data_IF_897680218532
#
_entry.id   IF_897680218532
#
_cell.length_a   1.000
_cell.length_b   1.000
_cell.length_c   1.000
_cell.angle_alpha   90.00
_cell.angle_beta   90.00
_cell.angle_gamma   90.00
#
_symmetry.space_group_name_H-M   'P 1'
#
loop_
_entity.id
_entity.type
_entity.pdbx_description
1 polymer ?
#
# COMPACT_ATOMS: atom_id res chain seq x y z
N UNK A 1 -108.99 1.78 23.61
CA UNK A 1 -108.48 0.24 23.11
C UNK A 1 -107.20 -0.24 24.45
N UNK A 2 -107.94 -0.81 24.92
CA UNK A 2 -107.11 -0.75 25.96
C UNK A 2 -105.92 -2.20 25.52
N UNK A 3 -104.64 -1.93 25.85
CA UNK A 3 -103.19 -3.19 25.16
C UNK A 3 -103.38 -4.03 26.12
N UNK A 4 -103.98 -4.75 26.04
CA UNK A 4 -104.28 -6.32 26.25
C UNK A 4 -102.49 -7.05 27.20
N UNK A 5 -102.55 -7.17 28.23
CA UNK A 5 -101.19 -7.53 28.87
C UNK A 5 -100.02 -8.60 28.03
N UNK A 6 -100.85 -9.53 27.24
CA UNK A 6 -100.36 -10.43 26.34
C UNK A 6 -99.25 -9.86 24.98
N UNK A 7 -99.94 -8.38 24.79
CA UNK A 7 -98.92 -7.51 23.49
C UNK A 7 -97.65 -7.10 24.53
N UNK A 8 -97.65 -7.11 25.74
CA UNK A 8 -97.05 -6.04 26.23
C UNK A 8 -95.53 -7.68 26.56
N UNK A 9 -96.08 -8.30 27.17
CA UNK A 9 -95.33 -9.78 27.12
C UNK A 9 -94.58 -10.11 25.74
N UNK A 10 -94.91 -10.27 24.66
CA UNK A 10 -94.68 -10.42 23.21
C UNK A 10 -93.95 -9.79 22.95
N UNK A 11 -93.92 -8.37 23.05
CA UNK A 11 -92.80 -6.69 22.63
C UNK A 11 -91.82 -7.41 23.67
N UNK A 12 -92.06 -7.37 24.82
CA UNK A 12 -90.75 -7.80 26.24
C UNK A 12 -90.14 -9.09 25.41
N UNK A 13 -90.70 -10.66 25.15
CA UNK A 13 -90.08 -11.47 24.76
C UNK A 13 -89.51 -11.16 23.41
N UNK A 14 -89.90 -10.18 22.59
CA UNK A 14 -89.30 -10.00 21.00
C UNK A 14 -88.27 -9.31 21.15
N UNK A 15 -87.98 -8.03 22.47
CA UNK A 15 -86.95 -7.49 22.93
C UNK A 15 -85.84 -8.02 23.65
N UNK A 16 -86.05 -9.39 24.23
CA UNK A 16 -85.33 -10.07 24.68
C UNK A 16 -84.47 -10.75 23.85
N UNK A 17 -85.13 -11.37 22.75
CA UNK A 17 -84.59 -12.11 21.61
C UNK A 17 -83.93 -11.34 20.92
N UNK A 18 -84.05 -10.02 20.84
CA UNK A 18 -83.58 -9.38 19.96
C UNK A 18 -82.12 -8.49 20.81
N UNK A 19 -82.21 -8.61 22.08
CA UNK A 19 -80.94 -8.36 22.91
C UNK A 19 -79.88 -9.44 22.96
N UNK A 20 -80.50 -10.91 22.92
CA UNK A 20 -79.63 -11.76 23.30
C UNK A 20 -79.10 -12.22 21.19
N UNK A 21 -79.65 -12.28 20.44
CA UNK A 21 -78.67 -11.65 19.30
C UNK A 21 -77.86 -10.50 18.87
N UNK A 22 -78.22 -9.48 19.67
CA UNK A 22 -77.63 -8.37 19.37
C UNK A 22 -76.38 -8.61 20.36
N UNK A 23 -76.17 -9.23 21.72
CA UNK A 23 -75.37 -9.93 22.43
C UNK A 23 -74.50 -10.82 21.75
N UNK A 24 -74.93 -11.83 20.98
CA UNK A 24 -73.96 -13.01 20.36
C UNK A 24 -73.50 -12.56 19.55
N UNK A 25 -73.95 -11.25 18.42
CA UNK A 25 -73.14 -10.81 17.51
C UNK A 25 -72.10 -9.45 18.04
N UNK A 26 -72.53 -9.37 19.63
CA UNK A 26 -70.90 -8.73 19.69
C UNK A 26 -69.90 -9.39 20.56
N UNK A 27 -70.36 -10.28 21.27
CA UNK A 27 -69.11 -11.36 21.10
C UNK A 27 -68.45 -11.59 20.42
N UNK A 28 -69.30 -12.27 19.09
CA UNK A 28 -68.67 -12.28 18.00
C UNK A 28 -67.60 -11.34 17.54
N UNK A 29 -68.57 -9.81 17.39
CA UNK A 29 -67.52 -8.76 16.78
C UNK A 29 -66.18 -8.83 17.60
N UNK A 30 -65.94 -8.58 19.24
CA UNK A 30 -64.99 -8.76 20.20
C UNK A 30 -64.00 -9.72 19.75
N UNK A 31 -64.04 -11.08 19.70
CA UNK A 31 -63.89 -11.90 19.09
C UNK A 31 -62.97 -11.64 18.12
N UNK A 32 -64.02 -11.20 16.99
CA UNK A 32 -63.04 -10.99 15.82
C UNK A 32 -61.88 -9.66 15.76
N UNK A 33 -62.39 -9.41 16.33
CA UNK A 33 -61.21 -7.57 16.56
C UNK A 33 -60.22 -8.16 17.56
N UNK A 34 -59.98 -8.96 18.59
CA UNK A 34 -59.08 -9.21 19.61
C UNK A 34 -58.43 -10.56 18.89
N UNK A 35 -59.13 -10.88 17.76
CA UNK A 35 -57.75 -12.15 16.87
C UNK A 35 -57.22 -11.20 15.51
N UNK A 36 -57.75 -10.18 15.46
CA UNK A 36 -57.04 -8.95 14.41
C UNK A 36 -56.12 -8.27 15.32
N UNK A 37 -56.72 -7.74 16.39
CA UNK A 37 -55.42 -7.36 17.37
C UNK A 37 -53.99 -8.21 17.70
N UNK A 38 -54.10 -9.58 17.96
CA UNK A 38 -53.01 -10.23 18.22
C UNK A 38 -52.54 -10.67 16.82
N UNK A 39 -53.03 -10.69 16.44
CA UNK A 39 -52.35 -10.81 14.28
C UNK A 39 -51.83 -9.33 14.42
N UNK A 40 -52.21 -8.26 14.83
CA UNK A 40 -51.66 -6.82 13.66
C UNK A 40 -50.14 -6.90 14.79
N UNK A 41 -50.20 -7.14 16.24
CA UNK A 41 -49.57 -7.11 17.57
C UNK A 41 -48.20 -8.19 16.72
N UNK A 42 -48.50 -9.60 16.36
CA UNK A 42 -47.30 -10.17 15.49
C UNK A 42 -46.39 -9.75 14.72
N UNK A 43 -47.41 -9.38 13.87
CA UNK A 43 -46.76 -8.59 12.71
C UNK A 43 -46.03 -7.78 13.07
N UNK A 44 -46.23 -6.44 13.90
CA UNK A 44 -45.16 -5.10 14.43
C UNK A 44 -44.37 -5.84 14.64
N UNK A 45 -44.45 -6.78 15.60
CA UNK A 45 -43.40 -7.30 16.21
C UNK A 45 -41.91 -8.03 15.66
N UNK A 46 -42.65 -8.66 14.60
CA UNK A 46 -41.89 -9.42 13.62
C UNK A 46 -41.11 -8.11 12.41
N UNK A 47 -41.87 -7.38 12.12
CA UNK A 47 -41.12 -6.13 11.38
C UNK A 47 -40.25 -5.62 12.52
N UNK A 48 -40.54 -4.96 13.58
CA UNK A 48 -39.38 -4.37 14.39
C UNK A 48 -38.37 -5.33 14.45
N UNK A 49 -38.36 -6.32 14.74
CA UNK A 49 -37.36 -7.17 14.87
C UNK A 49 -36.13 -7.43 13.25
N UNK A 50 -36.51 -7.34 11.80
CA UNK A 50 -36.38 -7.00 10.76
C UNK A 50 -36.05 -5.93 10.55
N UNK A 51 -36.27 -4.58 11.00
CA UNK A 51 -36.06 -3.34 11.20
C UNK A 51 -34.60 -3.63 11.67
N UNK A 52 -34.59 -3.60 12.87
CA UNK A 52 -32.95 -4.06 13.59
C UNK A 52 -32.23 -4.88 12.88
N UNK A 53 -32.74 -6.18 12.17
CA UNK A 53 -31.18 -6.92 11.53
C UNK A 53 -31.09 -5.68 10.34
N UNK A 54 -32.22 -5.47 9.51
CA UNK A 54 -31.37 -4.38 7.97
C UNK A 54 -30.85 -3.57 8.98
N UNK A 55 -30.73 -2.58 9.70
CA UNK A 55 -29.84 -1.31 10.68
C UNK A 55 -28.50 -2.04 10.65
N UNK A 56 -28.37 -3.47 11.56
CA UNK A 56 -27.36 -3.78 11.57
C UNK A 56 -26.47 -4.31 10.30
N UNK A 57 -27.42 -4.90 9.30
CA UNK A 57 -26.53 -5.02 8.32
C UNK A 57 -26.66 -4.53 7.49
N UNK A 58 -26.89 -2.81 7.42
CA UNK A 58 -26.52 -1.35 6.78
C UNK A 58 -25.03 -1.30 7.38
N UNK A 59 -24.96 -1.03 8.77
CA UNK A 59 -24.31 -0.71 9.50
C UNK A 59 -22.63 -1.69 8.67
N UNK A 60 -23.17 -2.98 9.25
CA UNK A 60 -21.98 -3.89 8.69
C UNK A 60 -21.47 -3.28 7.11
N UNK A 61 -22.64 -2.84 6.61
CA UNK A 61 -22.43 -2.99 4.65
C UNK A 61 -21.38 -1.22 4.64
N UNK A 62 -22.24 -0.83 5.34
CA UNK A 62 -21.53 0.71 5.75
C UNK A 62 -20.01 0.88 6.06
N UNK A 63 -19.54 -0.44 7.28
CA UNK A 63 -18.42 -0.11 7.22
C UNK A 63 -17.53 -1.07 6.39
N UNK A 64 -17.90 -1.94 6.11
CA UNK A 64 -17.53 -2.57 4.68
C UNK A 64 -17.33 -1.78 3.13
N UNK A 65 -18.20 -1.25 3.21
CA UNK A 65 -17.88 0.06 1.91
C UNK A 65 -16.90 1.30 2.26
N UNK A 66 -16.67 1.68 3.52
CA UNK A 66 -15.69 2.38 3.95
C UNK A 66 -14.57 1.44 4.11
N UNK A 67 -14.45 0.35 3.96
CA UNK A 67 -13.10 -0.46 4.53
C UNK A 67 -12.55 -0.68 2.69
N UNK A 68 -13.67 -1.12 1.85
CA UNK A 68 -13.64 -1.20 0.25
C UNK A 68 -13.24 0.28 -0.53
N UNK A 69 -13.50 1.40 0.06
CA UNK A 69 -13.56 2.50 -0.41
C UNK A 69 -12.34 3.50 -0.08
N UNK A 70 -11.92 2.33 1.03
CA UNK A 70 -10.33 3.33 1.46
C UNK A 70 -9.55 2.30 0.59
N UNK A 71 -8.78 2.78 -0.43
CA UNK A 71 -7.64 2.09 -1.20
C UNK A 71 -6.55 2.22 -0.21
N UNK A 72 -5.84 1.13 -0.15
CA UNK A 72 -4.38 1.11 0.81
C UNK A 72 -3.72 2.06 1.24
N UNK A 73 -3.70 3.38 -0.45
CA UNK A 73 -2.82 4.66 0.26
C UNK A 73 -3.95 5.41 0.86
N UNK A 74 -4.77 5.39 1.91
CA UNK A 74 -4.93 6.38 2.28
C UNK A 74 -5.00 5.99 4.21
N UNK A 75 -4.77 4.73 4.20
CA UNK A 75 -4.06 4.37 5.84
C UNK A 75 -2.80 4.99 5.26
N UNK A 76 -1.98 5.14 4.58
CA UNK A 76 -0.59 5.67 4.09
C UNK A 76 -0.70 7.25 4.33
N UNK A 77 -1.60 7.59 3.68
CA UNK A 77 -1.54 9.21 3.88
C UNK A 77 -2.02 10.05 4.83
N UNK A 78 -2.41 9.45 6.39
CA UNK A 78 -2.84 10.10 7.28
C UNK A 78 -1.40 9.50 7.70
N UNK A 79 -0.95 8.44 8.32
CA UNK A 79 0.48 8.55 9.15
C UNK A 79 1.74 9.03 7.88
N UNK A 80 1.27 9.22 6.66
CA UNK A 80 2.45 10.10 5.72
C UNK A 80 1.96 11.88 6.10
N UNK A 81 0.92 12.33 6.19
CA UNK A 81 0.87 13.37 7.00
C UNK A 81 0.88 13.89 8.38
N UNK A 82 1.46 13.13 9.10
CA UNK A 82 1.36 13.05 10.38
C UNK A 82 3.38 12.97 10.69
N UNK A 83 3.70 12.35 9.54
CA UNK A 83 5.28 11.86 9.95
C UNK A 83 5.66 13.41 8.99
N UNK A 84 5.55 14.09 8.05
CA UNK A 84 5.52 15.06 7.39
C UNK A 84 5.43 16.31 8.13
N UNK A 85 4.54 16.33 9.40
CA UNK A 85 3.99 17.39 10.17
C UNK A 85 5.31 17.28 11.21
N UNK A 86 5.95 16.17 11.43
CA UNK A 86 6.50 15.91 12.58
C UNK A 86 7.80 16.14 12.05
N UNK A 87 8.04 15.77 11.07
CA UNK A 87 9.78 16.12 10.37
C UNK A 87 9.39 17.51 10.47
N UNK A 88 8.68 18.34 9.61
CA UNK A 88 8.97 19.71 9.51
C UNK A 88 8.86 20.44 10.94
N UNK A 89 8.00 19.88 11.82
CA UNK A 89 8.67 20.57 13.57
C UNK A 89 10.06 20.08 13.98
N UNK A 90 10.81 18.79 13.61
CA UNK A 90 11.92 18.43 13.64
C UNK A 90 12.83 19.67 13.30
N UNK A 91 12.60 20.18 11.90
CA UNK A 91 13.56 20.44 11.16
C UNK A 91 13.43 22.15 11.68
N UNK A 92 12.02 22.61 12.28
CA UNK A 92 12.39 23.86 12.30
C UNK A 92 12.22 24.21 13.81
N UNK A 93 11.87 22.93 14.82
CA UNK A 93 12.00 23.26 16.78
C UNK A 93 13.12 22.47 17.23
N UNK A 94 13.58 21.49 16.23
CA UNK A 94 14.16 20.55 16.71
C UNK A 94 13.78 19.77 18.67
N UNK A 95 12.60 19.60 18.37
CA UNK A 95 11.85 19.04 19.11
C UNK A 95 11.05 17.66 18.75
N UNK A 96 11.87 16.61 20.01
CA UNK A 96 11.73 15.14 19.92
C UNK A 96 10.50 14.45 20.22
N UNK A 97 9.84 15.70 21.06
CA UNK A 97 8.56 14.70 21.50
C UNK A 97 7.73 14.47 20.45
N UNK A 98 7.35 13.03 20.15
CA UNK A 98 6.26 12.42 19.26
C UNK A 98 6.99 12.06 17.85
N UNK A 99 8.17 12.03 17.50
CA UNK A 99 8.48 11.30 16.58
C UNK A 99 8.86 9.85 16.91
N UNK A 100 9.67 9.77 18.50
CA UNK A 100 9.78 8.45 18.66
C UNK A 100 8.42 7.39 18.75
N UNK A 101 7.56 7.88 18.83
CA UNK A 101 6.47 7.00 18.96
C UNK A 101 5.55 6.80 17.39
N UNK A 102 5.68 7.74 16.58
CA UNK A 102 5.27 7.68 14.87
C UNK A 102 6.82 6.43 14.40
N UNK A 103 7.79 6.64 14.45
CA UNK A 103 9.20 6.04 14.20
C UNK A 103 8.88 4.57 14.69
N UNK A 104 8.18 4.34 15.95
CA UNK A 104 8.22 3.06 16.55
C UNK A 104 7.27 1.87 15.81
N UNK A 105 5.98 3.10 15.45
CA UNK A 105 4.76 2.22 14.39
C UNK A 105 5.52 1.99 13.04
N UNK A 106 6.33 2.04 12.80
CA UNK A 106 6.63 2.22 11.21
C UNK A 106 7.98 1.61 11.08
N UNK A 107 8.55 1.29 12.05
CA UNK A 107 9.98 0.42 11.81
C UNK A 107 9.60 -0.49 13.10
N UNK A 108 9.46 -1.77 12.41
CA UNK A 108 9.96 -2.85 13.27
C UNK A 108 11.10 -3.74 13.00
N UNK A 109 11.98 -2.86 13.67
CA UNK A 109 13.89 -3.10 13.96
C UNK A 109 14.02 -1.39 14.54
N UNK A 110 14.61 -2.22 15.85
CA UNK A 110 15.87 -1.35 16.04
C UNK A 110 17.14 -0.51 16.05
N UNK A 111 16.49 0.48 15.94
CA UNK A 111 17.22 2.19 16.03
C UNK A 111 17.60 2.84 17.12
N UNK A 112 18.67 3.42 17.54
CA UNK A 112 19.10 3.62 18.40
C UNK A 112 18.55 5.08 18.51
N UNK A 113 18.24 5.73 20.08
CA UNK A 113 17.97 7.18 19.72
C UNK A 113 18.54 7.86 18.99
N UNK A 114 19.77 7.46 19.14
CA UNK A 114 21.31 8.96 18.90
C UNK A 114 21.19 9.13 17.02
N UNK A 115 20.61 7.92 16.39
CA UNK A 115 21.07 7.97 15.02
C UNK A 115 19.58 8.69 14.20
N UNK A 116 20.16 9.90 13.91
CA UNK A 116 19.41 10.96 12.89
C UNK A 116 17.94 10.64 12.65
N UNK A 117 16.82 11.18 13.11
CA UNK A 117 15.47 11.03 12.48
C UNK A 117 15.67 10.43 11.28
N UNK A 118 14.66 9.27 10.89
CA UNK A 118 14.18 8.92 9.62
C UNK A 118 13.67 9.44 8.69
N UNK A 119 14.37 10.16 7.31
CA UNK A 119 13.60 10.90 6.35
C UNK A 119 12.42 10.34 5.92
N UNK A 120 11.68 11.15 6.03
CA UNK A 120 9.73 10.07 5.39
C UNK A 120 10.41 9.29 4.36
N UNK A 121 9.25 8.38 4.22
CA UNK A 121 9.43 6.91 3.09
C UNK A 121 9.26 8.03 1.49
N UNK A 122 8.49 8.81 1.81
CA UNK A 122 8.06 9.71 0.59
C UNK A 122 9.18 10.93 -0.23
N UNK A 123 9.74 10.94 1.14
CA UNK A 123 10.78 12.22 0.48
C UNK A 123 12.06 11.04 0.35
N UNK A 124 12.61 10.10 0.53
CA UNK A 124 13.38 9.33 -0.11
C UNK A 124 13.09 8.77 -1.22
N UNK A 125 11.69 8.72 -1.89
CA UNK A 125 11.29 7.97 -2.80
C UNK A 125 11.10 9.02 -3.92
N UNK A 126 11.22 10.13 -3.77
CA UNK A 126 11.07 11.40 -4.28
C UNK A 126 12.36 12.05 -4.50
N UNK A 127 13.35 11.75 -4.15
CA UNK A 127 15.19 11.74 -4.19
C UNK A 127 15.74 10.64 -4.78
N UNK A 128 15.16 9.41 -4.99
CA UNK A 128 15.59 8.26 -5.85
C UNK A 128 15.24 8.33 -7.19
N UNK A 129 13.49 9.15 -7.33
CA UNK A 129 13.17 9.06 -8.48
C UNK A 129 13.49 10.73 -9.18
N UNK A 130 13.69 11.38 -8.77
CA UNK A 130 14.91 12.83 -9.47
C UNK A 130 16.26 12.47 -9.36
N UNK A 131 16.76 11.42 -8.89
CA UNK A 131 18.20 11.04 -9.15
C UNK A 131 17.94 9.84 -10.61
N UNK A 132 16.99 9.37 -10.81
CA UNK A 132 16.63 8.58 -11.97
C UNK A 132 16.39 9.28 -13.43
N UNK A 133 15.98 10.30 -13.24
CA UNK A 133 15.50 11.55 -14.20
C UNK A 133 17.27 12.14 -14.21
N UNK A 134 17.40 12.55 -13.48
CA UNK A 134 19.09 13.36 -14.16
C UNK A 134 20.28 12.61 -14.14
N UNK A 135 20.84 11.78 -13.57
CA UNK A 135 21.71 10.08 -13.69
C UNK A 135 21.22 9.32 -15.33
N UNK A 136 22.17 9.93 -16.15
CA UNK A 136 22.03 8.82 -17.18
C UNK A 136 22.39 7.40 -17.65
N UNK A 137 23.31 6.84 -16.48
CA UNK A 137 23.46 5.94 -16.14
C UNK A 137 22.50 4.89 -15.42
N UNK A 138 22.06 5.45 -14.87
CA UNK A 138 20.86 4.73 -14.22
C UNK A 138 19.58 4.63 -14.93
N UNK A 139 19.32 5.82 -16.03
CA UNK A 139 18.31 5.09 -17.68
C UNK A 139 18.66 3.84 -18.00
N UNK A 140 19.90 4.04 -18.43
CA UNK A 140 20.64 2.98 -19.24
C UNK A 140 20.81 1.87 -18.69
N UNK A 141 21.72 1.35 -17.51
CA UNK A 141 21.40 0.53 -16.53
C UNK A 141 20.49 0.04 -15.68
N UNK A 142 20.15 -1.64 -15.94
CA UNK A 142 19.27 -2.12 -14.68
C UNK A 142 19.75 -1.62 -13.10
N UNK A 143 18.81 -0.75 -12.57
CA UNK A 143 19.18 -0.87 -11.26
C UNK A 143 18.35 -1.89 -9.95
N UNK A 144 19.35 -2.31 -9.58
CA UNK A 144 18.34 -3.46 -8.17
C UNK A 144 18.89 -2.95 -7.20
N UNK A 145 17.82 -3.09 -6.52
CA UNK A 145 18.17 -2.76 -4.51
C UNK A 145 17.84 -3.96 -4.17
N UNK A 146 19.18 -3.71 -3.41
CA UNK A 146 19.52 -5.16 -2.56
C UNK A 146 19.67 -4.82 -1.18
N UNK A 147 19.30 -5.61 -0.37
CA UNK A 147 18.70 -5.42 0.97
C UNK A 147 20.15 -6.12 1.55
N UNK A 148 21.33 -6.73 0.80
CA UNK A 148 22.74 -6.87 1.80
C UNK A 148 23.34 -5.96 1.24
N UNK A 149 25.28 -6.19 1.62
CA UNK A 149 25.89 -5.55 1.22
C UNK A 149 26.68 -6.60 0.21
N UNK A 150 26.65 -8.21 0.29
CA UNK A 150 26.95 -9.58 -0.24
C UNK A 150 26.61 -9.55 -1.58
N UNK A 151 26.32 -8.86 -2.67
CA UNK A 151 25.48 -8.95 -3.83
C UNK A 151 26.59 -9.80 -4.58
N UNK A 152 26.35 -11.05 -5.23
CA UNK A 152 26.87 -11.67 -6.33
C UNK A 152 25.94 -12.16 -7.25
N UNK A 153 26.05 -11.46 -8.56
CA UNK A 153 25.41 -12.45 -10.06
C UNK A 153 26.62 -12.97 -10.31
N UNK A 154 25.99 -14.24 -10.87
CA UNK A 154 26.56 -14.98 -11.70
C UNK A 154 26.72 -15.12 -12.79
N UNK A 155 27.06 -14.92 -13.97
CA UNK A 155 26.92 -14.62 -15.36
C UNK A 155 27.75 -15.76 -16.08
N UNK A 156 27.03 -15.79 -16.93
CA UNK A 156 27.51 -16.92 -18.23
C UNK A 156 28.45 -16.39 -18.75
N UNK A 157 29.96 -17.05 -19.32
CA UNK A 157 30.82 -17.06 -19.80
C UNK A 157 31.17 -17.69 -20.78
N UNK A 158 29.78 -18.60 -21.64
CA UNK A 158 29.98 -19.15 -22.23
C UNK A 158 30.77 -20.09 -22.64
N UNK A 159 30.94 -21.48 -23.59
CA UNK A 159 31.60 -22.20 -23.87
C UNK A 159 30.83 -23.50 -23.89
N UNK A 160 29.29 -23.57 -24.12
CA UNK A 160 28.48 -24.53 -24.73
C UNK A 160 29.42 -24.82 -26.11
N UNK A 161 29.53 -26.02 -26.40
CA UNK A 161 29.71 -26.38 -27.74
C UNK A 161 28.79 -27.30 -27.99
N UNK A 162 28.44 -27.20 -29.66
CA UNK A 162 27.37 -28.01 -30.30
C UNK A 162 28.19 -28.75 -31.69
N UNK A 163 27.78 -30.07 -31.47
CA UNK A 163 28.37 -30.53 -32.76
C UNK A 163 27.26 -31.29 -33.37
N UNK A 164 27.36 -31.80 -35.32
CA UNK A 164 26.73 -32.45 -35.80
C UNK A 164 27.41 -33.71 -35.97
N UNK A 165 26.98 -34.49 -35.95
CA UNK A 165 27.08 -36.59 -36.06
C UNK A 165 26.40 -37.01 -36.64
N UNK A 166 26.68 -38.11 -37.64
CA UNK A 166 25.95 -38.81 -38.11
C UNK A 166 25.25 -40.10 -37.86
N UNK A 167 24.55 -41.08 -38.10
CA UNK A 167 24.34 -41.67 -37.90
C UNK A 167 24.66 -43.10 -36.72
N UNK A 168 25.83 -43.66 -37.76
CA UNK A 168 26.73 -44.05 -36.50
C UNK A 168 27.82 -43.71 -35.90
N UNK A 169 28.26 -42.64 -35.92
CA UNK A 169 29.53 -41.71 -34.76
C UNK A 169 28.91 -41.94 -33.62
N UNK A 170 30.50 -42.00 -32.94
CA UNK A 170 30.46 -41.55 -31.56
C UNK A 170 30.15 -40.13 -30.97
N UNK A 171 29.21 -39.83 -30.10
CA UNK A 171 29.15 -38.49 -29.42
C UNK A 171 29.87 -38.29 -28.05
N UNK A 172 30.86 -37.37 -29.04
CA UNK A 172 31.99 -36.86 -27.57
C UNK A 172 31.09 -36.15 -27.09
N UNK A 173 31.61 -35.99 -25.67
CA UNK A 173 30.70 -34.92 -24.88
C UNK A 173 31.09 -33.69 -25.05
N UNK A 174 30.10 -32.39 -25.43
CA UNK A 174 30.01 -31.00 -25.37
C UNK A 174 30.90 -30.48 -24.18
N UNK A 175 31.55 -29.28 -24.57
CA UNK A 175 32.09 -28.44 -23.24
C UNK A 175 30.98 -27.72 -22.52
N UNK A 176 31.03 -28.53 -21.15
CA UNK A 176 29.95 -27.08 -20.48
C UNK A 176 30.31 -25.63 -20.25
N UNK A 177 29.33 -24.80 -19.98
CA UNK A 177 29.15 -23.70 -19.88
C UNK A 177 30.28 -22.82 -18.72
N UNK A 178 31.20 -22.33 -18.70
CA UNK A 178 31.94 -21.61 -17.58
C UNK A 178 30.84 -20.12 -16.65
N UNK A 179 30.53 -20.67 -15.66
CA UNK A 179 30.06 -19.68 -15.51
C UNK A 179 30.94 -18.67 -14.29
N UNK A 180 30.91 -17.48 -14.18
CA UNK A 180 31.81 -16.78 -13.79
C UNK A 180 30.54 -15.70 -12.51
N UNK A 181 31.65 -15.09 -11.23
CA UNK A 181 31.01 -14.14 -10.30
C UNK A 181 30.83 -13.04 -10.67
N UNK A 182 30.41 -11.78 -10.68
CA UNK A 182 30.43 -10.20 -10.52
C UNK A 182 30.44 -10.16 -9.14
N UNK A 183 31.11 -9.46 -8.74
CA UNK A 183 30.75 -8.96 -6.94
C UNK A 183 30.70 -7.08 -7.82
N UNK A 184 29.73 -6.42 -7.27
CA UNK A 184 29.95 -5.34 -7.63
C UNK A 184 31.09 -4.42 -6.54
N UNK A 185 31.80 -3.23 -6.18
CA UNK A 185 32.26 -2.52 -5.50
C UNK A 185 31.08 -1.27 -4.74
N UNK A 186 30.87 -0.97 -3.52
CA UNK A 186 29.90 -0.28 -3.32
C UNK A 186 30.70 1.05 -2.46
N UNK A 187 29.59 1.67 -2.22
CA UNK A 187 30.43 3.16 -0.78
C UNK A 187 29.13 3.96 -1.57
N UNK A 188 29.16 4.62 0.09
CA UNK A 188 28.48 5.32 0.97
C UNK A 188 28.21 6.54 0.39
N UNK A 189 27.23 7.52 -0.33
CA UNK A 189 27.52 8.99 -0.38
C UNK A 189 26.73 9.44 1.32
N UNK A 190 27.21 10.55 1.50
CA UNK A 190 26.70 11.66 2.36
C UNK A 190 26.36 12.68 2.19
N UNK A 191 25.83 14.04 2.82
CA UNK A 191 25.74 15.33 2.49
C UNK A 191 24.76 15.44 4.31
N UNK A 192 25.52 16.61 4.59
CA UNK A 192 24.66 17.29 5.34
C UNK A 192 24.76 18.24 5.36
N UNK A 193 23.35 18.91 4.91
CA UNK A 193 23.12 20.69 4.19
C UNK A 193 23.10 21.37 5.65
N UNK A 194 23.76 22.28 6.19
CA UNK A 194 23.23 23.36 6.93
C UNK A 194 22.27 24.43 6.41
N UNK A 195 21.30 24.42 7.14
CA UNK A 195 20.24 25.76 6.32
C UNK A 195 20.92 26.92 8.23
N UNK A 196 20.05 27.88 7.82
CA UNK A 196 20.35 28.96 9.17
C UNK A 196 19.02 29.30 9.45
N UNK A 197 19.30 29.43 10.85
CA UNK A 197 17.86 29.83 11.15
C UNK A 197 16.93 30.88 10.72
N UNK A 198 17.77 32.00 10.18
CA UNK A 198 16.82 33.11 9.33
C UNK A 198 15.98 31.89 8.88
N UNK A 199 16.50 31.29 7.83
CA UNK A 199 16.12 30.46 7.17
C UNK A 199 14.70 29.86 7.11
N UNK A 200 15.25 28.67 8.19
CA UNK A 200 13.78 28.44 9.16
C UNK A 200 12.87 29.42 9.36
N UNK A 201 12.97 30.31 9.70
CA UNK A 201 11.65 31.59 10.34
C UNK A 201 11.00 32.08 9.13
N UNK A 202 11.68 31.89 7.71
CA UNK A 202 11.20 32.57 7.06
C UNK A 202 9.66 31.82 5.99
N UNK A 203 8.33 32.38 6.36
CA UNK A 203 7.21 31.21 6.11
C UNK A 203 7.20 31.21 4.53
N UNK A 204 7.85 32.11 3.83
CA UNK A 204 7.78 31.90 2.19
C UNK A 204 8.74 30.91 2.12
N UNK A 205 9.74 30.68 2.41
CA UNK A 205 10.94 30.15 1.97
C UNK A 205 10.79 28.13 2.05
N UNK A 206 10.40 27.80 1.50
CA UNK A 206 10.72 26.18 1.63
C UNK A 206 11.94 25.68 1.76
N UNK A 207 12.50 25.36 3.11
CA UNK A 207 14.02 25.02 2.99
C UNK A 207 13.93 23.66 2.92
N UNK A 208 12.91 22.89 3.47
CA UNK A 208 12.58 21.37 3.08
C UNK A 208 13.18 21.31 1.66
N UNK A 209 12.07 21.84 0.66
CA UNK A 209 12.37 21.79 -0.89
C UNK A 209 13.51 21.83 -1.42
N UNK A 210 14.62 23.23 -1.20
CA UNK A 210 15.46 23.67 -1.19
C UNK A 210 16.75 23.12 -1.27
N UNK A 211 16.71 21.77 0.23
CA UNK A 211 17.84 21.05 1.01
C UNK A 211 17.34 20.07 -0.41
N UNK A 212 16.59 19.37 -0.23
CA UNK A 212 16.26 18.02 -1.09
C UNK A 212 16.80 18.61 -2.41
N UNK A 213 16.28 19.76 -3.14
CA UNK A 213 16.91 19.81 -4.38
C UNK A 213 18.57 19.83 -4.63
N UNK A 214 19.33 20.66 -3.81
CA UNK A 214 20.35 20.56 -3.79
C UNK A 214 21.39 19.38 -3.78
N UNK A 215 20.58 18.64 -2.47
CA UNK A 215 21.42 17.39 -1.83
C UNK A 215 21.10 16.46 -3.16
N UNK A 216 20.09 16.36 -4.23
CA UNK A 216 19.53 15.24 -5.20
C UNK A 216 20.62 16.43 -6.98
N UNK A 217 21.12 17.33 -6.57
CA UNK A 217 21.62 17.81 -7.67
C UNK A 217 23.29 17.32 -7.12
N UNK A 218 23.60 17.10 -5.81
CA UNK A 218 25.11 16.63 -5.34
C UNK A 218 25.46 15.37 -5.74
N UNK A 219 24.03 14.73 -5.60
CA UNK A 219 24.19 12.92 -5.38
C UNK A 219 24.11 12.64 -6.79
N UNK A 220 23.29 13.60 -7.61
CA UNK A 220 23.49 13.53 -8.85
C UNK A 220 25.02 13.56 -9.85
N UNK A 221 25.68 14.59 -9.16
CA UNK A 221 26.84 14.52 -9.92
C UNK A 221 27.89 13.83 -9.87
N UNK A 222 27.84 13.10 -8.26
CA UNK A 222 29.08 12.64 -7.72
C UNK A 222 28.43 11.00 -7.74
N UNK A 223 27.33 10.51 -8.11
CA UNK A 223 27.25 9.33 -8.58
C UNK A 223 27.32 9.21 -9.88
N UNK A 224 27.22 9.98 -10.96
CA UNK A 224 27.47 10.24 -12.69
C UNK A 224 29.40 10.23 -12.20
N UNK A 225 29.60 10.74 -12.17
CA UNK A 225 31.08 10.92 -12.03
C UNK A 225 31.85 9.23 -11.50
N UNK A 226 31.18 8.84 -10.13
CA UNK A 226 31.59 7.80 -9.68
C UNK A 226 31.59 6.38 -10.79
N UNK A 227 30.39 6.04 -11.36
CA UNK A 227 29.72 5.25 -12.71
C UNK A 227 30.59 5.59 -13.78
N UNK A 228 31.28 6.55 -14.11
CA UNK A 228 32.13 7.00 -15.30
C UNK A 228 33.25 6.86 -14.93
N UNK A 229 33.95 6.95 -13.87
CA UNK A 229 35.53 6.76 -13.74
C UNK A 229 35.89 6.55 -12.36
N UNK A 230 35.15 6.12 -11.53
CA UNK A 230 35.26 6.06 -9.65
C UNK A 230 36.12 4.68 -9.89
N UNK A 231 37.17 5.17 -8.88
CA UNK A 231 38.58 3.83 -8.81
C UNK A 231 38.15 2.60 -7.94
N UNK A 232 36.94 2.77 -7.32
CA UNK A 232 36.77 1.51 -6.25
C UNK A 232 37.23 1.62 -4.80
N UNK A 233 37.44 2.45 -4.44
CA UNK A 233 37.90 2.66 -2.76
C UNK A 233 36.76 3.70 -2.33
N UNK A 234 36.43 2.52 -1.67
CA UNK A 234 34.96 3.31 -0.74
C UNK A 234 34.06 3.60 -1.81
N UNK A 235 33.97 3.96 -2.86
CA UNK A 235 33.15 4.46 -3.75
C UNK A 235 33.02 3.22 -5.23
N UNK A 236 31.65 3.65 -6.24
CA UNK A 236 31.68 2.62 -7.08
C UNK A 236 33.09 2.58 -8.31
N UNK A 237 33.38 1.31 -8.81
CA UNK A 237 34.14 1.10 -10.10
C UNK A 237 33.14 1.73 -10.86
N UNK A 238 34.13 2.77 -11.57
CA UNK A 238 33.39 3.30 -12.90
C UNK A 238 33.46 2.36 -14.15
N UNK A 239 32.32 2.65 -15.26
CA UNK A 239 33.02 1.87 -16.29
C UNK A 239 34.23 2.00 -17.01
N UNK A 240 35.15 2.99 -17.13
CA UNK A 240 36.35 3.64 -17.63
C UNK A 240 37.16 2.75 -17.31
N UNK A 241 36.95 3.00 -15.75
CA UNK A 241 38.45 2.32 -14.55
C UNK A 241 38.27 0.39 -15.13
N UNK A 242 37.26 -0.02 -15.62
CA UNK A 242 37.35 -1.61 -16.16
C UNK A 242 38.31 -1.19 -17.46
N UNK A 243 39.68 -2.10 -17.16
CA UNK A 243 40.40 -1.59 -18.83
C UNK A 243 39.63 -2.35 -19.46
N UNK A 244 40.31 -1.47 -20.76
CA UNK A 244 39.82 -1.74 -22.02
C UNK A 244 40.44 -2.85 -22.52
N UNK A 245 40.61 -3.97 -21.68
CA UNK A 245 40.92 -5.61 -22.82
C UNK A 245 40.73 -5.47 -23.90
N UNK A 246 41.68 -5.13 -25.43
CA UNK A 246 41.83 -5.08 -26.26
C UNK A 246 41.20 -7.16 -26.78
N UNK A 247 41.18 -7.74 -25.84
CA UNK A 247 40.93 -9.22 -26.48
C UNK A 247 39.65 -9.64 -26.34
N UNK A 248 38.85 -8.64 -26.18
CA UNK A 248 37.58 -8.87 -25.81
C UNK A 248 36.89 -8.65 -27.40
N UNK A 249 37.71 -7.87 -28.08
CA UNK A 249 36.98 -7.75 -29.84
C UNK A 249 37.16 -9.03 -30.52
N UNK A 250 35.99 -9.86 -30.54
CA UNK A 250 35.77 -10.63 -31.62
C UNK A 250 36.79 -11.54 -32.02
N UNK A 251 37.54 -12.59 -31.59
CA UNK A 251 38.05 -13.63 -32.46
C UNK A 251 36.79 -14.50 -32.92
N UNK A 252 36.54 -14.20 -33.85
CA UNK A 252 35.47 -15.51 -34.67
C UNK A 252 36.11 -14.60 -36.34
N UNK A 253 36.94 -16.20 -35.88
CA UNK A 253 37.77 -16.67 -37.44
C UNK A 253 39.36 -16.32 -37.60
N UNK A 254 40.07 -17.42 -36.65
CA UNK A 254 41.72 -17.11 -37.46
C UNK A 254 41.62 -17.33 -38.50
N UNK A 255 41.72 -15.88 -39.39
CA UNK A 255 42.72 -15.79 -40.42
C UNK A 255 43.82 -14.67 -40.17
N UNK A 256 44.79 -15.01 -40.24
CA UNK A 256 46.52 -14.02 -40.52
C UNK A 256 46.03 -13.69 -41.56
N UNK A 257 45.56 -12.27 -42.07
CA UNK A 257 46.24 -11.78 -43.17
C UNK A 257 46.70 -10.72 -43.06
N UNK A 258 47.93 -11.07 -43.33
CA UNK A 258 48.71 -10.01 -43.41
C UNK A 258 50.75 -10.47 -43.61
N UNK A 259 50.90 -10.30 -45.01
CA UNK A 259 51.91 -10.60 -45.63
C UNK A 259 53.44 -10.45 -44.86
#
# INVERSE_FOLDING_TARGET
MPIDKKDVELVAQELQNRFNEFKEKNDKRIEAIEAQKGKLSENVETLNAKLSELDALKSSLEEELVALKRPEAMKSSQSINDHKLAFSLFIRKGKEEGLAELEKKAMQTTTDPDGGYAVPEELDRNIIKALGDEIVMRQECQVLTVGTPDYKKLINKGGTTSGWVGETDKRPETSTSKLGVIEPVWGEIYGNPAATQRMLDDSFFNVEQFIVSELTQEFAQQEEQAFTSGDGQKKPKGLLAYGSDEKRIWNVNGERCNT
#
